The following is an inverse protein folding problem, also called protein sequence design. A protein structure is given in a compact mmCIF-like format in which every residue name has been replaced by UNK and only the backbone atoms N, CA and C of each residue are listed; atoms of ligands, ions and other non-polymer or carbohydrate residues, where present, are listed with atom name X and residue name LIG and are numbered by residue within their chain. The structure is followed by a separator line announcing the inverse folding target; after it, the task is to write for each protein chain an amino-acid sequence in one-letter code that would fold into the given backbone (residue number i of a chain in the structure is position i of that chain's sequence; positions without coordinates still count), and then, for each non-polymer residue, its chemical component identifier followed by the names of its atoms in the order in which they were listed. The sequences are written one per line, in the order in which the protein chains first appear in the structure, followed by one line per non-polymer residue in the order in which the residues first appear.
data_IF_595345965811
#
_entry.id   IF_595345965811
#
_cell.length_a   1.000
_cell.length_b   1.000
_cell.length_c   1.000
_cell.angle_alpha   90.00
_cell.angle_beta   90.00
_cell.angle_gamma   90.00
#
_symmetry.space_group_name_H-M   'P 1'
#
loop_
_entity.id
_entity.type
_entity.pdbx_description
1 polymer ?
#
# COMPACT_ATOMS: atom_id res chain seq x y z
N UNK A 1 7.74 15.97 4.50
CA UNK A 1 6.80 16.74 3.37
C UNK A 1 6.09 15.82 2.17
N UNK A 2 6.37 14.83 1.76
CA UNK A 2 5.77 14.14 0.52
C UNK A 2 4.59 12.87 1.64
N UNK A 3 5.30 12.96 2.64
CA UNK A 3 4.18 11.86 3.43
C UNK A 3 3.44 12.92 4.03
N UNK A 4 3.08 13.73 4.91
CA UNK A 4 2.19 14.49 4.97
C UNK A 4 1.18 15.17 3.82
N UNK A 5 1.57 15.45 3.06
CA UNK A 5 0.89 16.03 1.58
C UNK A 5 0.03 14.50 1.37
N UNK A 6 0.28 13.98 1.06
CA UNK A 6 -0.21 12.76 0.72
C UNK A 6 -1.54 12.09 1.40
N UNK A 7 -0.93 12.41 3.17
CA UNK A 7 -1.81 12.01 3.91
C UNK A 7 -3.14 12.83 3.81
N UNK A 8 -2.54 14.23 4.16
CA UNK A 8 -4.09 15.09 4.33
C UNK A 8 -4.61 15.55 3.20
N UNK A 9 -4.00 15.09 1.30
CA UNK A 9 -4.50 15.19 0.59
C UNK A 9 -6.08 13.75 0.29
N UNK A 10 -5.68 12.99 1.51
CA UNK A 10 -6.33 11.77 1.12
C UNK A 10 -7.65 11.91 1.99
N UNK A 11 -8.68 11.26 0.89
CA UNK A 11 -10.29 11.80 0.91
C UNK A 11 -10.91 11.11 2.29
N UNK A 12 -10.50 10.83 3.23
CA UNK A 12 -10.74 10.09 4.32
C UNK A 12 -11.43 11.19 5.58
N UNK A 13 -12.26 10.70 6.25
CA UNK A 13 -12.63 11.15 7.72
C UNK A 13 -11.79 10.52 8.74
N UNK A 14 -10.94 10.96 9.57
CA UNK A 14 -9.96 10.40 10.87
C UNK A 14 -10.75 11.23 12.28
N UNK A 15 -10.92 9.96 13.03
CA UNK A 15 -12.01 9.93 14.06
C UNK A 15 -10.82 10.79 14.94
N UNK A 16 -11.27 11.61 16.50
CA UNK A 16 -9.92 11.66 17.20
C UNK A 16 -9.08 11.26 17.20
N UNK A 17 -9.45 9.82 17.72
CA UNK A 17 -8.76 8.23 18.20
C UNK A 17 -7.47 8.27 16.76
N UNK A 18 -8.00 7.95 15.91
CA UNK A 18 -7.08 7.73 14.40
C UNK A 18 -6.13 9.09 14.69
N UNK A 19 -6.62 10.31 14.54
CA UNK A 19 -5.95 11.53 14.90
C UNK A 19 -4.74 11.23 15.64
N UNK A 20 -4.93 11.35 16.56
CA UNK A 20 -4.24 10.98 18.14
C UNK A 20 -3.15 10.10 17.76
N UNK A 21 -3.28 8.55 17.20
CA UNK A 21 -2.16 7.36 16.40
C UNK A 21 -1.67 7.90 15.67
N UNK A 22 -2.31 8.38 14.27
CA UNK A 22 -1.44 9.35 13.48
C UNK A 22 -0.17 10.08 14.17
N UNK A 23 -0.83 11.10 14.84
CA UNK A 23 0.14 12.36 15.28
C UNK A 23 1.22 11.32 16.42
N UNK A 24 1.35 10.40 17.43
CA UNK A 24 2.35 9.69 18.07
C UNK A 24 2.91 8.72 16.80
N UNK A 25 2.22 8.45 15.98
CA UNK A 25 3.17 7.84 15.26
C UNK A 25 4.27 8.46 14.44
N UNK A 26 3.96 9.67 13.88
CA UNK A 26 4.86 10.69 13.54
C UNK A 26 5.69 11.48 14.22
N UNK A 27 5.08 11.65 15.50
CA UNK A 27 5.77 11.93 16.73
C UNK A 27 7.48 10.41 16.81
N UNK A 28 6.98 9.51 17.05
CA UNK A 28 7.66 8.44 17.39
C UNK A 28 8.77 7.73 16.30
N UNK A 29 8.29 8.48 14.95
CA UNK A 29 9.21 7.99 13.69
C UNK A 29 10.02 9.40 13.86
N UNK A 30 9.64 10.57 13.96
CA UNK A 30 10.17 11.96 13.80
C UNK A 30 12.04 12.08 13.97
N UNK A 31 12.52 11.29 14.89
CA UNK A 31 13.86 10.87 13.94
C UNK A 31 14.37 9.34 13.62
N UNK A 32 13.43 8.83 13.28
CA UNK A 32 14.00 7.47 12.78
C UNK A 32 14.37 7.99 11.11
N UNK A 33 16.27 7.62 11.44
CA UNK A 33 16.52 7.30 9.84
C UNK A 33 16.09 6.29 9.13
N UNK A 34 15.59 6.95 7.87
CA UNK A 34 15.45 6.20 6.59
C UNK A 34 16.19 6.11 5.70
N UNK A 35 16.30 5.08 4.95
CA UNK A 35 17.00 4.69 4.01
C UNK A 35 16.85 5.82 2.57
N UNK A 36 17.00 6.57 1.84
CA UNK A 36 16.48 7.04 0.84
C UNK A 36 17.32 6.77 -0.98
N UNK A 37 17.02 6.77 -1.87
CA UNK A 37 17.11 6.21 -3.07
C UNK A 37 16.32 6.38 -3.98
N UNK A 38 16.88 5.79 -4.81
CA UNK A 38 16.00 5.28 -6.67
C UNK A 38 14.41 4.32 -6.02
N UNK A 39 13.55 4.64 -6.29
CA UNK A 39 12.25 3.33 -5.92
C UNK A 39 11.78 3.58 -7.59
N UNK A 40 11.22 2.52 -7.36
CA UNK A 40 10.27 2.32 -8.87
C UNK A 40 8.85 3.13 -8.47
N UNK A 41 8.11 3.41 -7.39
CA UNK A 41 7.50 4.15 -6.86
C UNK A 41 5.71 3.30 -6.99
N UNK A 42 5.43 2.56 -8.38
CA UNK A 42 4.26 1.37 -7.97
C UNK A 42 4.77 -0.06 -7.93
N UNK A 43 5.64 -0.44 -7.02
CA UNK A 43 6.42 -1.46 -7.29
C UNK A 43 5.33 -2.70 -6.38
N UNK A 44 4.46 -3.36 -7.53
CA UNK A 44 3.51 -4.40 -6.96
C UNK A 44 3.95 -5.88 -7.48
N UNK A 45 3.30 -6.89 -7.12
CA UNK A 45 3.38 -8.18 -7.63
C UNK A 45 3.25 -8.45 -8.78
N UNK A 46 2.42 -7.65 -9.26
CA UNK A 46 1.59 -7.59 -11.26
C UNK A 46 3.20 -7.36 -11.86
N UNK A 47 4.27 -6.30 -11.10
CA UNK A 47 5.49 -6.37 -11.81
C UNK A 47 6.53 -7.13 -12.31
N UNK A 48 6.36 -8.50 -11.44
CA UNK A 48 7.22 -9.29 -11.32
C UNK A 48 7.07 -10.37 -12.38
N UNK A 49 7.70 -11.42 -13.04
CA UNK A 49 7.89 -12.17 -13.86
C UNK A 49 8.72 -13.15 -13.33
N UNK A 50 8.29 -14.27 -13.48
CA UNK A 50 9.36 -15.42 -12.79
C UNK A 50 9.15 -16.51 -14.46
N UNK A 51 10.68 -16.29 -14.51
CA UNK A 51 10.64 -17.74 -15.62
C UNK A 51 11.80 -17.64 -15.61
N UNK A 52 12.41 -19.06 -16.22
CA UNK A 52 13.46 -19.94 -16.02
C UNK A 52 14.42 -19.72 -14.28
N UNK A 53 13.58 -19.85 -13.60
CA UNK A 53 14.18 -19.52 -12.27
C UNK A 53 14.64 -18.01 -12.13
N UNK A 54 14.31 -17.15 -12.55
CA UNK A 54 15.03 -15.61 -12.36
C UNK A 54 13.59 -14.69 -12.31
N UNK A 55 13.87 -13.95 -11.64
CA UNK A 55 12.67 -12.78 -11.44
C UNK A 55 13.19 -11.92 -12.63
N UNK A 56 12.39 -11.14 -12.91
CA UNK A 56 12.08 -9.99 -14.22
C UNK A 56 11.18 -9.23 -13.50
N UNK A 57 11.72 -7.82 -13.39
CA UNK A 57 10.94 -6.67 -13.47
C UNK A 57 10.77 -6.16 -14.68
N UNK A 58 8.97 -5.81 -14.40
CA UNK A 58 8.22 -5.34 -15.65
C UNK A 58 7.92 -4.06 -15.98
N UNK A 59 7.27 -3.61 -16.89
CA UNK A 59 6.86 -1.95 -16.58
C UNK A 59 7.35 -1.04 -15.67
N UNK A 60 8.40 -0.81 -16.02
CA UNK A 60 9.70 0.09 -15.41
C UNK A 60 8.97 1.40 -15.49
N UNK A 61 9.01 2.24 -14.51
CA UNK A 61 8.35 3.84 -14.16
C UNK A 61 8.90 4.43 -15.40
N UNK A 62 8.14 5.17 -15.49
CA UNK A 62 8.89 6.61 -16.98
C UNK A 62 9.71 7.68 -16.74
N UNK A 63 9.53 8.02 -15.12
CA UNK A 63 10.51 8.88 -13.96
C UNK A 63 11.16 8.06 -13.12
N UNK A 64 12.47 8.24 -12.84
CA UNK A 64 12.66 7.24 -11.79
C UNK A 64 12.78 8.50 -10.43
N UNK A 65 12.45 8.02 -9.64
CA UNK A 65 11.60 8.10 -8.67
C UNK A 65 13.23 8.38 -7.39
N UNK A 66 13.10 9.78 -6.68
CA UNK A 66 13.79 9.35 -5.39
C UNK A 66 13.34 9.61 -4.19
N UNK A 67 13.54 8.82 -3.42
CA UNK A 67 12.49 8.79 -2.14
C UNK A 67 12.61 7.15 -1.36
N UNK A 68 12.12 7.10 -0.30
CA UNK A 68 12.23 6.21 0.85
C UNK A 68 12.28 5.13 0.13
N UNK A 69 13.15 3.96 0.33
CA UNK A 69 13.37 2.37 -0.10
C UNK A 69 11.57 1.63 0.34
N UNK A 70 11.17 2.21 1.89
CA UNK A 70 10.45 1.60 2.53
C UNK A 70 9.01 1.75 1.61
N UNK A 71 8.97 3.07 0.78
CA UNK A 71 7.42 3.17 0.02
C UNK A 71 7.85 1.92 -0.90
N UNK A 72 8.82 1.04 -1.98
CA UNK A 72 8.30 -0.20 -2.68
C UNK A 72 7.92 -1.17 -2.25
N UNK A 73 8.63 -1.24 -0.49
CA UNK A 73 8.21 -2.23 0.23
C UNK A 73 6.90 -2.13 0.59
N UNK A 74 6.54 -1.12 0.91
CA UNK A 74 5.13 -0.96 1.62
C UNK A 74 4.07 -1.43 0.05
N UNK A 75 4.28 -0.75 -0.64
CA UNK A 75 3.67 -0.79 -1.99
C UNK A 75 3.33 -2.55 -2.09
N UNK A 76 4.73 -2.97 -2.43
CA UNK A 76 4.61 -4.50 -2.85
C UNK A 76 3.77 -5.29 -1.27
N UNK A 77 3.91 -5.14 -0.40
CA UNK A 77 3.26 -5.63 0.99
C UNK A 77 1.53 -5.40 0.80
N UNK A 78 1.48 -4.24 0.39
CA UNK A 78 -0.23 -3.83 0.75
C UNK A 78 -0.97 -4.36 -0.49
N UNK A 79 -0.61 -4.38 -1.77
CA UNK A 79 -0.98 -5.27 -2.87
C UNK A 79 -1.09 -7.02 -2.45
N UNK A 80 -0.12 -7.05 -2.20
CA UNK A 80 0.07 -8.62 -1.55
C UNK A 80 -1.53 -9.53 -0.39
N UNK A 81 -1.36 -8.15 0.77
CA UNK A 81 -2.24 -7.99 1.39
C UNK A 81 -3.60 -7.98 1.00
N UNK A 82 -4.15 -7.13 -0.15
CA UNK A 82 -5.07 -6.67 -0.37
C UNK A 82 -5.29 -7.81 -1.63
N UNK A 83 -4.39 -8.35 -2.13
CA UNK A 83 -4.76 -10.04 -2.55
C UNK A 83 -5.59 -11.36 -2.00
N UNK A 84 -4.95 -11.31 -0.86
CA UNK A 84 -5.18 -12.01 -0.09
C UNK A 84 -6.67 -11.84 0.65
N UNK A 85 -7.14 -10.96 0.74
CA UNK A 85 -8.40 -10.19 1.14
C UNK A 85 -8.96 -10.42 -0.12
N UNK A 86 -9.38 -10.08 -1.21
CA UNK A 86 -9.85 -10.47 -2.35
C UNK A 86 -10.13 -12.18 -2.53
N UNK A 87 -8.91 -12.53 -2.21
CA UNK A 87 -8.98 -13.96 -2.06
C UNK A 87 -10.06 -14.99 -1.75
N UNK A 88 -9.46 -13.78 0.09
CA UNK A 88 -10.51 -14.71 1.25
C UNK A 88 -12.06 -14.40 0.97
N UNK A 89 -12.61 -13.64 0.38
CA UNK A 89 -14.22 -12.99 -0.14
C UNK A 89 -14.49 -13.62 -0.79
N UNK A 90 -13.80 -13.55 -2.52
CA UNK A 90 -14.25 -14.83 -3.66
C UNK A 90 -14.00 -15.84 -3.43
N UNK A 91 -13.02 -16.56 -2.85
CA UNK A 91 -12.80 -17.95 -2.36
C UNK A 91 -12.48 -19.08 -1.24
N UNK A 92 -13.20 -18.67 -0.35
CA UNK A 92 -13.41 -18.73 1.55
C UNK A 92 -12.94 -19.99 1.49
N UNK A 93 -12.62 -20.97 0.60
CA UNK A 93 -12.31 -22.07 0.99
C UNK A 93 -11.08 -22.87 0.37
N UNK A 94 -10.31 -21.83 -0.42
CA UNK A 94 -9.08 -21.88 -1.20
C UNK A 94 -7.83 -21.70 -0.15
N UNK A 95 -7.63 -22.28 1.18
CA UNK A 95 -6.72 -22.66 2.02
C UNK A 95 -5.58 -22.87 1.86
N UNK A 96 -5.07 -23.08 1.12
CA UNK A 96 -3.61 -23.62 0.50
C UNK A 96 -3.14 -22.61 0.00
N UNK A 97 -4.11 -21.60 -1.32
CA UNK A 97 -3.21 -20.64 -1.90
C UNK A 97 -3.16 -19.33 -0.56
N UNK A 98 -4.00 -19.14 -0.14
CA UNK A 98 -3.90 -17.96 1.20
C UNK A 98 -2.70 -18.26 1.80
N UNK A 99 -2.21 -19.98 2.32
CA UNK A 99 -1.24 -20.06 3.08
C UNK A 99 0.24 -19.77 2.33
N UNK A 100 -0.12 -19.95 1.31
CA UNK A 100 0.98 -19.66 0.38
C UNK A 100 1.63 -17.70 0.06
N UNK A 101 0.48 -17.50 -0.32
CA UNK A 101 0.30 -15.98 -0.07
C UNK A 101 1.04 -15.25 0.90
N UNK A 102 0.63 -15.61 2.46
CA UNK A 102 1.49 -15.52 3.86
C UNK A 102 2.43 -15.65 3.87
N UNK A 103 2.69 -17.43 3.24
CA UNK A 103 4.21 -17.66 3.31
C UNK A 103 5.42 -16.61 2.79
N UNK A 104 4.78 -16.41 1.10
CA UNK A 104 5.60 -15.12 0.66
C UNK A 104 5.66 -13.98 1.12
N UNK A 105 4.62 -13.07 1.65
CA UNK A 105 5.08 -12.26 2.49
C UNK A 105 5.87 -12.36 3.64
N UNK A 106 5.95 -13.18 4.14
CA UNK A 106 6.97 -13.61 5.40
C UNK A 106 8.37 -13.19 4.70
N UNK A 107 8.34 -14.52 3.85
CA UNK A 107 9.62 -14.38 2.81
C UNK A 107 10.30 -13.49 2.42
N UNK A 108 9.05 -12.31 1.93
CA UNK A 108 9.49 -11.33 1.17
C UNK A 108 10.25 -10.20 2.21
N UNK A 109 9.05 -10.30 3.43
CA UNK A 109 9.58 -9.14 4.49
C UNK A 109 11.43 -9.98 4.84
N UNK A 110 11.49 -11.04 4.88
CA UNK A 110 12.82 -11.83 5.44
C UNK A 110 14.36 -11.26 4.25
N UNK A 111 13.94 -11.48 3.06
CA UNK A 111 14.31 -11.16 1.96
C UNK A 111 15.09 -9.28 2.14
N UNK A 112 14.04 -8.90 2.17
CA UNK A 112 14.33 -7.35 2.41
C UNK A 112 15.15 -7.10 3.77
N UNK A 113 15.24 -7.56 4.50
CA UNK A 113 16.02 -7.05 5.83
C UNK A 113 17.27 -7.91 5.30
N UNK A 114 17.15 -9.09 4.66
CA UNK A 114 18.42 -9.53 4.73
C UNK A 114 19.54 -8.97 3.65
N UNK A 115 18.66 -8.56 2.53
CA UNK A 115 19.52 -7.65 1.61
C UNK A 115 20.39 -5.98 1.84
N UNK A 116 20.01 -5.94 3.04
CA UNK A 116 19.99 -4.13 3.34
C UNK A 116 21.21 -4.59 4.79
N UNK A 117 22.40 -4.13 4.45
CA UNK A 117 23.74 -3.92 4.65
C UNK A 117 24.00 -2.78 6.05
N UNK A 118 22.69 -2.16 6.07
CA UNK A 118 22.14 -1.12 7.78
C UNK A 118 21.65 -1.32 7.48
N UNK A 119 20.07 -1.64 8.49
CA UNK A 119 18.86 -1.65 9.07
C UNK A 119 18.17 -0.54 8.98
N UNK A 120 17.83 0.48 8.36
CA UNK A 120 17.21 1.62 8.23
C UNK A 120 15.38 1.22 7.86
N UNK A 121 14.42 1.50 8.35
CA UNK A 121 14.65 2.45 9.82
C UNK A 121 15.16 1.06 10.98
N UNK A 122 15.58 1.27 11.94
CA UNK A 122 16.24 0.50 12.88
C UNK A 122 15.12 -0.82 13.79
N UNK A 123 15.66 -1.73 13.81
CA UNK A 123 14.44 -3.27 13.90
C UNK A 123 13.06 -2.54 14.70
N UNK A 124 13.68 -1.82 16.29
CA UNK A 124 12.26 -1.71 17.22
C UNK A 124 11.29 -0.58 16.58
N UNK A 125 11.32 0.16 15.26
CA UNK A 125 10.32 1.22 14.59
C UNK A 125 10.26 0.67 12.97
N UNK A 126 10.84 -0.29 12.74
CA UNK A 126 10.50 -0.89 11.28
C UNK A 126 9.02 -1.55 11.18
N UNK A 127 8.58 -1.66 11.84
CA UNK A 127 7.04 -2.49 12.45
C UNK A 127 6.40 -1.20 12.13
N UNK A 128 6.34 -0.49 12.86
CA UNK A 128 5.89 1.13 12.85
C UNK A 128 5.83 1.85 11.33
N UNK A 129 7.10 1.72 11.11
CA UNK A 129 7.37 2.58 9.60
C UNK A 129 6.91 1.92 8.68
N UNK A 130 6.98 1.14 8.21
CA UNK A 130 5.94 0.05 7.49
C UNK A 130 4.92 0.90 7.28
N UNK A 131 3.74 0.40 8.63
CA UNK A 131 2.70 0.23 8.80
C UNK A 131 1.92 1.98 7.81
N UNK A 132 3.04 3.07 8.64
CA UNK A 132 3.03 4.06 8.21
C UNK A 132 3.21 4.55 6.60
N UNK A 133 4.43 3.96 5.95
CA UNK A 133 4.08 3.85 4.48
C UNK A 133 2.87 3.26 4.02
N UNK A 134 2.54 2.27 4.47
CA UNK A 134 1.25 1.96 4.11
C UNK A 134 -0.02 2.50 4.04
N UNK A 135 -0.32 2.79 4.97
CA UNK A 135 -1.27 4.11 5.47
C UNK A 135 -0.90 5.49 4.22
N UNK A 136 0.18 6.15 3.79
CA UNK A 136 0.48 6.39 3.18
C UNK A 136 0.18 6.40 1.72
N UNK A 137 -0.08 5.20 1.21
CA UNK A 137 -0.02 4.56 0.01
C UNK A 137 -1.54 4.22 -0.05
N UNK A 138 -2.22 3.97 1.22
CA UNK A 138 -3.81 3.67 1.08
C UNK A 138 -4.09 5.18 0.74
N UNK A 139 -3.46 6.12 1.06
CA UNK A 139 -3.70 7.40 0.94
C UNK A 139 -3.71 7.60 -0.18
N UNK A 140 -2.77 7.68 -0.90
CA UNK A 140 -2.77 7.96 -2.18
C UNK A 140 -3.96 7.18 -3.04
N UNK A 141 -4.07 5.68 -3.05
CA UNK A 141 -4.89 5.11 -3.66
C UNK A 141 -6.42 5.69 -3.43
N UNK A 142 -6.73 6.07 -1.93
CA UNK A 142 -8.55 6.71 -2.26
C UNK A 142 -8.12 7.67 -2.79
N UNK A 143 -7.46 8.85 -2.99
CA UNK A 143 -7.21 10.22 -3.67
C UNK A 143 -7.50 9.61 -4.95
N UNK A 144 -6.78 8.51 -5.80
CA UNK A 144 -6.73 8.24 -6.96
C UNK A 144 -8.21 7.57 -7.36
N UNK A 145 -8.49 6.55 -6.35
CA UNK A 145 -9.89 6.00 -6.73
C UNK A 145 -10.67 6.90 -6.71
N UNK A 146 -11.18 7.74 -5.78
CA UNK A 146 -11.93 9.14 -5.80
C UNK A 146 -12.02 9.76 -7.18
N UNK A 147 -10.83 10.10 -7.44
CA UNK A 147 -10.85 11.46 -8.67
C UNK A 147 -10.94 10.22 -10.07
N UNK A 148 -10.47 9.12 -10.38
CA UNK A 148 -10.92 7.89 -11.12
C UNK A 148 -12.79 7.85 -11.07
N UNK A 149 -13.28 7.83 -9.53
CA UNK A 149 -15.00 7.61 -9.52
C UNK A 149 -15.68 8.88 -10.01
N UNK A 150 -14.74 10.21 -9.56
CA UNK A 150 -15.69 11.15 -9.88
C UNK A 150 -15.91 11.90 -11.43
N UNK A 151 -14.23 11.52 -12.18
CA UNK A 151 -14.18 12.11 -13.57
C UNK A 151 -15.22 10.83 -14.66
N UNK A 152 -15.47 9.49 -13.98
CA UNK A 152 -16.53 8.58 -15.01
C UNK A 152 -17.81 9.12 -14.91
N UNK A 153 -18.14 9.80 -13.72
CA UNK A 153 -19.32 9.95 -12.97
C UNK A 153 -19.53 11.59 -14.51
N UNK A 154 -18.48 12.36 -13.96
CA UNK A 154 -19.11 13.50 -15.20
C UNK A 154 -19.33 13.33 -16.56
N UNK A 155 -18.11 11.96 -16.89
CA UNK A 155 -18.12 11.59 -18.18
C UNK A 155 -19.37 10.34 -18.66
N UNK A 156 -20.02 10.14 -17.70
CA UNK A 156 -21.07 9.14 -17.97
C UNK A 156 -22.50 10.27 -18.78
N UNK A 157 -22.76 10.89 -18.55
CA UNK A 157 -23.65 11.32 -19.67
C UNK A 157 -23.36 11.61 -20.79
N UNK A 158 -21.99 12.26 -21.35
CA UNK A 158 -21.80 11.99 -22.58
C UNK A 158 -21.10 10.61 -23.42
N UNK A 159 -21.30 9.34 -22.51
CA UNK A 159 -21.34 8.44 -23.08
C UNK A 159 -22.30 7.09 -23.22
N UNK A 160 -23.05 7.66 -24.23
CA UNK A 160 -24.40 6.43 -24.65
C UNK A 160 -23.50 5.49 -25.67
N UNK A 161 -22.83 4.25 -24.62
CA UNK A 161 -22.60 2.96 -25.16
C UNK A 161 -21.54 3.07 -25.10
N UNK A 162 -20.10 4.06 -24.95
CA UNK A 162 -18.55 3.37 -24.54
C UNK A 162 -18.57 3.14 -23.07
N UNK A 163 -18.07 1.66 -22.47
CA UNK A 163 -18.18 1.14 -21.31
C UNK A 163 -16.61 2.01 -20.73
N UNK A 164 -16.81 3.21 -20.13
CA UNK A 164 -15.70 3.60 -19.03
C UNK A 164 -15.47 2.25 -17.90
N UNK A 165 -14.99 1.30 -18.61
CA UNK A 165 -14.36 0.35 -17.24
C UNK A 165 -15.54 -0.65 -16.98
N UNK A 166 -15.17 -0.97 -15.51
CA UNK A 166 -15.65 -1.82 -14.48
C UNK A 166 -16.56 -1.10 -13.50
N UNK A 167 -17.71 -0.21 -13.51
CA UNK A 167 -18.38 0.29 -12.75
C UNK A 167 -17.86 -0.60 -11.35
N UNK A 168 -18.79 -1.25 -11.43
CA UNK A 168 -18.86 -2.43 -10.03
C UNK A 168 -17.62 -2.25 -9.31
N UNK A 169 -16.20 -2.67 -10.18
CA UNK A 169 -14.78 -3.28 -9.43
C UNK A 169 -14.55 -1.69 -9.35
N UNK A 170 -14.58 -0.30 -9.68
CA UNK A 170 -14.33 1.05 -9.19
C UNK A 170 -15.23 1.25 -8.07
N UNK A 171 -16.11 0.73 -7.88
CA UNK A 171 -17.38 0.97 -6.62
C UNK A 171 -17.09 0.03 -5.28
N UNK A 172 -16.38 -0.86 -5.72
CA UNK A 172 -16.10 -1.81 -4.74
C UNK A 172 -14.48 -1.25 -3.83
N UNK A 173 -13.99 -0.98 -4.73
CA UNK A 173 -12.75 -0.53 -4.49
C UNK A 173 -12.53 0.48 -3.33
N UNK A 174 -13.53 1.40 -3.02
CA UNK A 174 -13.03 2.04 -1.80
C UNK A 174 -13.53 1.74 -0.65
N UNK A 175 -15.15 1.26 -0.47
CA UNK A 175 -15.04 0.30 0.28
C UNK A 175 -13.66 -0.52 1.56
N UNK A 176 -12.35 -0.83 0.39
CA UNK A 176 -11.87 -1.71 0.37
C UNK A 176 -10.72 -1.49 0.75
N UNK A 177 -10.44 0.05 0.66
CA UNK A 177 -9.50 0.81 0.82
C UNK A 177 -9.73 1.15 1.94
N UNK A 178 -11.23 1.45 2.51
CA UNK A 178 -11.47 2.14 3.53
C UNK A 178 -11.32 1.39 5.01
N UNK A 179 -11.96 -0.36 4.68
CA UNK A 179 -11.43 -1.06 5.73
C UNK A 179 -9.84 -1.18 5.95
N UNK A 180 -8.86 -1.21 4.63
CA UNK A 180 -7.73 -1.37 4.63
C UNK A 180 -7.17 -0.16 5.31
N UNK A 181 -8.21 0.97 5.52
CA UNK A 181 -7.79 2.28 6.38
C UNK A 181 -7.29 2.20 7.56
N UNK A 182 -9.17 1.31 8.09
CA UNK A 182 -9.16 0.79 9.68
C UNK A 182 -8.22 0.23 10.51
N UNK A 183 -8.22 -1.43 9.79
CA UNK A 183 -7.31 -1.83 10.06
C UNK A 183 -5.41 -1.46 10.28
N UNK A 184 -5.59 -0.44 8.98
CA UNK A 184 -3.88 0.14 9.40
C UNK A 184 -3.65 0.28 10.74
N UNK A 185 -4.46 1.87 11.36
CA UNK A 185 -4.64 2.42 12.46
C UNK A 185 -4.78 1.59 13.54
N UNK A 186 -5.97 0.18 13.38
CA UNK A 186 -5.44 -0.78 14.01
C UNK A 186 -3.91 -1.23 14.67
N UNK A 187 -3.49 -1.54 13.71
CA UNK A 187 -2.14 -1.90 13.17
C UNK A 187 -1.08 -1.02 14.14
N UNK A 188 -1.26 0.28 13.34
CA UNK A 188 -0.53 1.16 14.02
C UNK A 188 -0.29 2.09 15.56
N UNK A 189 -1.98 1.75 16.30
CA UNK A 189 -2.03 1.36 18.01
C UNK A 189 -1.72 0.12 18.18
N UNK A 190 -1.06 -0.65 17.72
CA UNK A 190 -0.57 -2.02 18.18
C UNK A 190 0.97 -2.07 18.49
N UNK A 191 1.43 -1.17 17.28
CA UNK A 191 2.92 -0.91 17.25
C UNK A 191 3.78 0.30 17.62
N UNK A 192 2.46 1.06 18.10
CA UNK A 192 3.09 2.35 19.19
C UNK A 192 3.72 2.12 20.61
N UNK A 193 4.47 2.17 21.32
CA UNK A 193 4.95 1.88 22.51
C UNK A 193 3.45 2.32 23.72
#
# INVERSE_FOLDING_TARGET
EMLERDLAAAPWRLSLREKKILQSTLETLAAAEVRIGQVYYDYKPANLLFQNNELFLVDPPDVLWWGVHLWDFACFRSSMRRHLWRLSLRRPYDRHRRTSIRQSLVAFERGYRASITKMHPEPPVFALAVRLFELQRNAVLMTMQKAKVTLARQKMPVASGKRLGNPLANRLTLPLLEIEKRWLFQQLARELP
#
